data_IF_862101866531
#
_entry.id   IF_862101866531
#
_cell.length_a   1.000
_cell.length_b   1.000
_cell.length_c   1.000
_cell.angle_alpha   90.00
_cell.angle_beta   90.00
_cell.angle_gamma   90.00
#
_symmetry.space_group_name_H-M   'P 1'
#
loop_
_entity.id
_entity.type
_entity.pdbx_description
1 polymer ?
#
# COMPACT_ATOMS: atom_id res chain seq x y z
N UNK A 1 5.14 10.30 0.99
CA UNK A 1 6.56 10.45 0.49
C UNK A 1 6.54 10.69 -0.79
N UNK A 2 7.39 11.29 -1.40
CA UNK A 2 7.71 12.33 -2.79
C UNK A 2 7.81 10.88 -3.19
N UNK A 3 7.51 10.72 -4.39
CA UNK A 3 7.34 9.65 -5.86
C UNK A 3 8.19 10.36 -6.95
N UNK A 4 9.39 10.01 -6.75
CA UNK A 4 10.35 10.68 -8.10
C UNK A 4 9.85 9.77 -8.97
N UNK A 5 9.75 10.11 -10.17
CA UNK A 5 9.67 9.92 -11.32
C UNK A 5 11.19 9.45 -12.17
N UNK A 6 11.53 8.54 -12.75
CA UNK A 6 12.80 8.03 -13.12
C UNK A 6 12.78 7.41 -14.83
N UNK A 7 13.54 7.87 -14.69
CA UNK A 7 14.21 6.75 -16.04
C UNK A 7 15.56 6.81 -16.35
N UNK A 8 15.78 5.49 -16.57
CA UNK A 8 17.09 4.62 -15.94
C UNK A 8 17.03 3.27 -17.67
N UNK A 9 18.34 3.16 -17.28
CA UNK A 9 19.04 1.93 -18.66
C UNK A 9 19.84 1.30 -17.95
N UNK A 10 19.38 -0.63 -18.17
CA UNK A 10 20.31 -1.12 -17.42
C UNK A 10 20.49 -2.64 -18.47
N UNK A 11 20.77 -3.85 -17.24
CA UNK A 11 20.76 -5.01 -17.72
C UNK A 11 20.62 -5.75 -16.81
N UNK A 12 19.27 -6.94 -17.22
CA UNK A 12 18.34 -7.82 -15.90
C UNK A 12 19.57 -8.28 -15.56
N UNK A 13 19.53 -8.75 -13.89
CA UNK A 13 20.20 -9.58 -13.70
C UNK A 13 19.63 -10.64 -12.97
N UNK A 14 18.85 -10.85 -12.29
CA UNK A 14 17.87 -11.43 -10.97
C UNK A 14 16.87 -11.72 -11.43
N UNK A 15 15.37 -12.63 -12.19
CA UNK A 15 14.10 -12.36 -11.90
C UNK A 15 13.39 -13.08 -10.93
N UNK A 16 12.28 -12.48 -9.88
CA UNK A 16 11.56 -12.87 -9.30
C UNK A 16 9.78 -12.74 -9.63
N UNK A 17 9.21 -13.80 -9.85
CA UNK A 17 8.03 -13.48 -10.41
C UNK A 17 7.61 -12.23 -11.18
N UNK A 18 6.94 -10.77 -10.47
CA UNK A 18 7.00 -9.86 -11.98
C UNK A 18 7.43 -8.69 -11.28
N UNK A 19 9.08 -9.20 -10.33
CA UNK A 19 10.22 -8.50 -10.21
C UNK A 19 11.78 -8.62 -11.12
N UNK A 20 12.22 -7.80 -11.04
CA UNK A 20 13.59 -7.64 -11.46
C UNK A 20 14.48 -6.95 -10.77
N UNK A 21 15.95 -7.61 -10.94
CA UNK A 21 17.06 -6.60 -10.37
C UNK A 21 17.68 -6.27 -12.03
N UNK A 22 17.78 -4.74 -12.01
CA UNK A 22 17.78 -3.86 -12.77
C UNK A 22 19.62 -3.43 -12.94
N UNK A 23 20.88 -3.72 -13.04
CA UNK A 23 21.86 -3.13 -12.67
C UNK A 23 22.02 -2.16 -13.73
N UNK A 24 22.63 -0.93 -13.13
CA UNK A 24 22.70 -0.11 -13.77
C UNK A 24 24.83 0.77 -13.50
N UNK A 25 24.78 2.09 -14.30
CA UNK A 25 25.96 2.59 -13.69
C UNK A 25 26.32 2.71 -11.97
N UNK A 26 24.99 2.80 -11.41
CA UNK A 26 24.67 3.84 -10.03
C UNK A 26 24.39 2.34 -9.46
N UNK A 27 24.54 1.57 -9.74
CA UNK A 27 24.23 0.01 -9.16
C UNK A 27 23.11 -0.93 -9.02
N UNK A 28 22.46 -2.03 -8.69
CA UNK A 28 21.44 -2.37 -8.73
C UNK A 28 20.30 -2.01 -8.04
N UNK A 29 19.36 -1.92 -9.14
CA UNK A 29 17.69 -1.49 -8.70
C UNK A 29 16.98 -2.92 -8.58
N UNK A 30 16.23 -2.78 -7.68
CA UNK A 30 14.70 -3.13 -7.15
C UNK A 30 13.67 -2.60 -8.76
N UNK A 31 13.19 -3.94 -9.27
CA UNK A 31 12.07 -3.17 -10.50
C UNK A 31 10.59 -4.09 -10.65
N UNK A 32 9.69 -3.36 -9.90
CA UNK A 32 8.28 -3.98 -9.89
C UNK A 32 7.50 -3.65 -11.45
N UNK A 33 7.44 -4.89 -12.23
CA UNK A 33 6.51 -4.56 -13.50
C UNK A 33 5.01 -5.06 -13.62
N UNK A 34 4.78 -5.09 -12.13
CA UNK A 34 3.16 -5.92 -11.90
C UNK A 34 3.35 -6.86 -12.16
N UNK A 35 2.47 -7.64 -12.17
CA UNK A 35 1.70 -8.95 -12.81
C UNK A 35 1.26 -9.15 -14.39
N UNK A 36 0.43 -7.63 -14.52
CA UNK A 36 0.06 -6.86 -16.22
C UNK A 36 1.40 -6.81 -16.85
N UNK A 37 2.29 -6.52 -16.36
CA UNK A 37 3.19 -5.98 -17.05
C UNK A 37 4.01 -7.03 -17.42
N UNK A 38 3.75 -8.11 -16.80
CA UNK A 38 4.58 -9.50 -16.49
C UNK A 38 4.62 -10.43 -17.80
N UNK A 39 2.65 -10.20 -18.21
CA UNK A 39 1.84 -10.50 -19.14
C UNK A 39 2.38 -10.31 -20.36
N UNK A 40 2.84 -9.01 -20.85
CA UNK A 40 3.02 -7.85 -21.68
C UNK A 40 4.22 -8.20 -22.74
N UNK A 41 5.27 -8.66 -21.40
CA UNK A 41 6.92 -9.32 -21.95
C UNK A 41 7.41 -9.88 -21.36
N UNK A 42 7.83 -10.90 -21.82
CA UNK A 42 9.00 -12.20 -21.34
C UNK A 42 10.91 -11.59 -21.04
N UNK A 43 11.19 -11.18 -19.58
CA UNK A 43 12.02 -10.94 -19.74
C UNK A 43 12.86 -12.28 -19.11
N UNK A 44 14.76 -11.97 -19.53
CA UNK A 44 15.23 -12.94 -19.42
C UNK A 44 16.72 -12.16 -18.61
N UNK A 45 17.48 -12.61 -17.96
CA UNK A 45 18.66 -12.20 -17.78
C UNK A 45 19.30 -11.99 -19.03
N UNK A 46 20.33 -10.81 -18.59
CA UNK A 46 21.03 -10.23 -19.60
C UNK A 46 20.34 -9.48 -20.55
N UNK A 47 19.27 -9.37 -20.40
CA UNK A 47 18.38 -8.23 -21.13
C UNK A 47 19.00 -6.53 -20.60
N UNK A 48 19.21 -6.38 -22.59
CA UNK A 48 19.51 -4.39 -21.95
C UNK A 48 18.00 -4.15 -22.12
N UNK A 49 17.65 -3.21 -20.93
CA UNK A 49 16.00 -2.62 -21.47
C UNK A 49 16.33 -1.11 -20.97
N UNK A 50 15.29 -0.33 -21.15
CA UNK A 50 15.10 0.87 -21.13
C UNK A 50 13.65 1.07 -19.53
N UNK A 51 13.70 1.89 -18.44
CA UNK A 51 12.43 1.62 -17.88
C UNK A 51 12.00 3.06 -17.44
N UNK A 52 11.06 3.68 -17.82
CA UNK A 52 10.17 5.00 -16.75
C UNK A 52 9.32 4.69 -16.24
N UNK A 53 9.05 5.35 -15.13
CA UNK A 53 8.47 4.75 -13.59
C UNK A 53 8.56 5.88 -12.34
N UNK A 54 8.31 5.10 -11.22
CA UNK A 54 7.77 6.11 -10.11
C UNK A 54 8.70 5.27 -9.31
N UNK A 55 10.15 5.90 -8.42
CA UNK A 55 10.62 5.22 -7.51
C UNK A 55 10.25 5.92 -6.20
N UNK A 56 10.16 4.34 -5.51
CA UNK A 56 9.93 4.79 -4.26
C UNK A 56 11.18 4.08 -3.03
N UNK A 57 11.31 4.42 -2.15
CA UNK A 57 12.17 4.30 -1.36
C UNK A 57 12.70 2.38 -1.38
N UNK A 58 12.12 1.19 -1.74
CA UNK A 58 12.22 -0.04 -1.86
C UNK A 58 12.57 -0.58 -3.37
N UNK A 59 11.68 -0.02 -4.26
CA UNK A 59 11.73 -0.32 -5.25
C UNK A 59 10.96 0.59 -6.57
N UNK A 60 11.24 0.43 -8.14
CA UNK A 60 11.01 1.16 -8.82
C UNK A 60 9.84 0.42 -9.54
N UNK A 61 8.41 1.23 -9.64
CA UNK A 61 7.54 0.91 -10.14
C UNK A 61 7.25 1.06 -11.64
N UNK A 62 7.07 0.26 -12.64
CA UNK A 62 7.45 0.58 -13.91
C UNK A 62 6.01 1.22 -14.64
N UNK A 63 5.83 2.36 -15.83
CA UNK A 63 5.01 2.28 -15.93
C UNK A 63 5.51 2.02 -17.94
N UNK A 64 6.54 2.23 -17.94
CA UNK A 64 7.16 1.75 -19.40
C UNK A 64 8.33 0.95 -19.68
N UNK A 65 8.38 0.09 -20.27
CA UNK A 65 9.51 -0.55 -20.69
C UNK A 65 10.03 -0.98 -22.47
N UNK A 66 11.29 -0.49 -22.43
CA UNK A 66 11.79 -0.47 -23.67
C UNK A 66 12.63 -1.67 -23.66
N UNK A 67 12.95 -2.85 -24.90
CA UNK A 67 13.74 -3.80 -25.19
C UNK A 67 13.92 -3.71 -26.79
N UNK A 68 14.87 -3.04 -27.32
CA UNK A 68 15.27 -2.48 -28.16
C UNK A 68 14.10 -2.13 -29.27
N UNK A 69 13.53 -2.74 -30.10
CA UNK A 69 12.50 -1.91 -30.92
C UNK A 69 11.14 -1.93 -30.02
N UNK A 70 11.16 -3.51 -29.24
CA UNK A 70 9.89 -3.50 -28.65
C UNK A 70 9.70 -2.95 -27.01
N UNK A 71 8.34 -1.94 -27.17
CA UNK A 71 8.31 -1.14 -26.11
C UNK A 71 6.42 -1.39 -25.95
N UNK A 72 6.60 -1.72 -24.33
CA UNK A 72 5.47 -1.87 -23.24
C UNK A 72 5.21 -0.75 -22.33
N UNK A 73 3.83 -0.42 -22.45
CA UNK A 73 2.87 0.34 -21.62
C UNK A 73 2.72 -0.50 -20.40
N UNK A 74 2.94 -0.32 -18.99
CA UNK A 74 2.51 -0.98 -18.29
C UNK A 74 1.33 0.06 -17.61
N UNK A 75 -0.04 -0.77 -17.78
CA UNK A 75 -0.99 -0.41 -16.87
C UNK A 75 -1.29 -0.17 -15.34
N UNK A 76 -0.81 1.02 -14.66
CA UNK A 76 -0.87 1.04 -13.39
C UNK A 76 -2.61 0.82 -12.68
N UNK A 77 -2.87 0.19 -12.34
CA UNK A 77 -4.09 0.34 -11.79
C UNK A 77 -4.36 1.44 -10.82
N UNK A 78 -5.24 2.58 -11.12
CA UNK A 78 -5.65 3.30 -10.11
C UNK A 78 -5.60 2.54 -8.85
N UNK A 79 -4.69 3.95 -8.08
CA UNK A 79 -4.57 3.69 -7.03
C UNK A 79 -6.33 3.19 -6.16
N UNK A 80 -6.78 2.37 -5.55
CA UNK A 80 -7.88 2.54 -4.85
C UNK A 80 -8.14 4.13 -4.51
N UNK A 81 -8.84 4.62 -5.17
CA UNK A 81 -9.40 6.09 -4.37
C UNK A 81 -9.03 5.63 -3.07
N UNK A 82 -9.65 6.59 -1.97
CA UNK A 82 -9.69 6.63 -0.95
C UNK A 82 -11.47 6.26 -1.03
N UNK A 83 -11.84 5.01 -0.94
CA UNK A 83 -13.38 4.67 -1.05
C UNK A 83 -13.85 4.97 0.21
N UNK A 84 -14.03 6.03 0.29
CA UNK A 84 -15.33 6.61 0.97
C UNK A 84 -16.73 5.40 0.64
N UNK A 85 -16.41 4.09 1.49
CA UNK A 85 -17.10 2.56 1.48
C UNK A 85 -18.54 3.75 1.43
N UNK A 86 -19.28 3.26 0.14
CA UNK A 86 -20.72 3.45 -0.23
C UNK A 86 -21.10 3.55 1.60
N UNK A 87 -21.88 4.96 1.36
CA UNK A 87 -22.36 4.68 2.78
C UNK A 87 -23.49 3.95 3.71
N UNK A 88 -22.95 2.08 3.98
CA UNK A 88 -23.49 1.62 4.95
C UNK A 88 -22.97 2.36 6.13
N UNK A 89 -24.63 2.57 7.20
CA UNK A 89 -24.92 4.00 7.54
C UNK A 89 -23.82 3.65 8.43
N UNK A 90 -22.83 4.35 8.45
CA UNK A 90 -22.02 4.45 9.34
C UNK A 90 -21.81 5.93 10.48
N UNK A 91 -22.95 4.97 11.31
CA UNK A 91 -23.09 5.43 12.33
C UNK A 91 -21.82 5.01 13.74
N UNK A 92 -21.66 6.83 14.44
CA UNK A 92 -20.24 6.77 15.29
C UNK A 92 -20.98 6.42 16.43
N UNK A 93 -22.25 6.27 16.80
CA UNK A 93 -23.28 5.81 18.31
C UNK A 93 -22.81 4.17 18.18
N UNK A 94 -23.64 3.07 16.88
CA UNK A 94 -23.26 1.97 16.76
C UNK A 94 -21.75 1.60 16.81
N UNK A 95 -21.09 2.89 16.51
CA UNK A 95 -19.49 2.13 16.95
C UNK A 95 -19.15 2.32 18.58
N UNK A 96 -19.31 2.98 18.72
CA UNK A 96 -19.13 3.45 20.55
C UNK A 96 -19.79 2.61 21.66
N UNK A 97 -20.90 1.45 20.37
CA UNK A 97 -21.88 0.58 21.69
C UNK A 97 -21.22 -0.15 21.33
N UNK A 98 -19.95 -0.76 20.46
CA UNK A 98 -19.62 -1.86 19.70
C UNK A 98 -18.37 -2.03 20.65
N UNK A 99 -17.53 -0.84 20.89
CA UNK A 99 -16.13 -0.68 21.50
C UNK A 99 -16.54 -0.83 23.23
N UNK A 100 -17.34 0.03 23.87
CA UNK A 100 -18.14 -0.64 25.40
C UNK A 100 -18.55 -2.04 25.61
N UNK A 101 -19.21 -2.92 24.19
CA UNK A 101 -19.50 -4.06 24.22
C UNK A 101 -18.00 -4.76 24.53
N UNK A 102 -17.16 -4.62 23.81
CA UNK A 102 -15.68 -5.31 24.08
C UNK A 102 -15.10 -5.22 25.16
N UNK A 103 -15.41 -4.52 26.01
CA UNK A 103 -15.20 -4.23 27.30
C UNK A 103 -14.14 -2.92 27.43
N UNK A 104 -13.95 -1.51 26.34
CA UNK A 104 -12.87 -0.66 26.44
C UNK A 104 -13.69 0.41 26.98
N UNK A 105 -13.01 1.52 27.46
CA UNK A 105 -13.68 3.18 27.81
C UNK A 105 -13.72 3.31 26.38
N UNK A 106 -14.07 3.93 25.89
CA UNK A 106 -13.84 5.49 24.85
C UNK A 106 -13.46 6.19 25.06
N UNK A 107 -12.14 6.80 24.68
CA UNK A 107 -11.80 8.18 25.09
C UNK A 107 -11.73 8.98 24.12
N UNK A 108 -12.80 8.74 23.46
CA UNK A 108 -12.55 10.51 22.41
C UNK A 108 -13.53 9.88 21.46
N UNK A 109 -13.98 11.25 20.36
CA UNK A 109 -14.91 10.65 19.35
C UNK A 109 -14.01 9.97 18.17
N UNK A 110 -15.08 8.90 17.28
CA UNK A 110 -14.69 7.66 15.86
C UNK A 110 -14.26 8.62 15.24
N UNK A 111 -13.12 8.37 14.76
CA UNK A 111 -12.42 9.43 13.64
C UNK A 111 -12.59 8.28 12.95
N UNK A 112 -13.53 8.64 11.59
CA UNK A 112 -14.20 8.19 10.48
C UNK A 112 -12.83 7.92 9.50
N UNK A 113 -12.49 6.66 9.11
CA UNK A 113 -11.61 5.99 7.87
C UNK A 113 -12.02 5.75 7.18
N UNK A 114 -11.66 5.47 5.89
CA UNK A 114 -12.46 5.00 4.02
C UNK A 114 -13.39 3.47 4.23
N UNK A 115 -13.26 2.91 5.62
CA UNK A 115 -13.55 1.81 5.76
C UNK A 115 -13.58 1.31 7.15
N UNK A 116 -13.62 2.16 8.01
CA UNK A 116 -13.99 1.57 9.64
C UNK A 116 -13.96 3.41 10.37
N UNK A 117 -13.93 3.62 11.50
CA UNK A 117 -13.48 4.28 12.79
C UNK A 117 -12.58 3.48 13.38
N UNK A 118 -11.69 4.61 13.81
CA UNK A 118 -10.53 4.45 14.63
C UNK A 118 -11.54 5.18 16.50
N UNK A 119 -11.19 4.49 17.20
CA UNK A 119 -11.38 5.46 18.53
C UNK A 119 -10.64 4.92 19.24
N UNK A 120 -10.04 6.18 20.19
CA UNK A 120 -9.35 6.21 21.28
C UNK A 120 -9.99 5.36 22.54
N UNK A 121 -9.40 4.33 23.07
CA UNK A 121 -10.14 3.52 24.54
C UNK A 121 -8.94 3.52 25.34
N UNK A 122 -10.07 2.66 26.49
CA UNK A 122 -8.56 2.36 27.68
C UNK A 122 -9.26 1.30 28.04
N UNK A 123 -8.50 0.00 28.43
CA UNK A 123 -9.12 -1.18 28.86
C UNK A 123 -7.60 -1.90 29.28
N UNK A 124 -8.34 -2.27 31.06
CA UNK A 124 -7.09 -2.71 32.11
C UNK A 124 -5.67 -1.56 32.25
N UNK A 125 -5.76 -0.39 32.46
CA UNK A 125 -5.54 0.55 32.63
C UNK A 125 -4.08 0.57 31.58
N UNK A 126 -4.63 0.37 30.46
CA UNK A 126 -3.93 0.23 28.87
C UNK A 126 -4.69 1.18 27.91
N UNK A 127 -4.19 2.26 27.31
CA UNK A 127 -4.76 2.61 25.98
C UNK A 127 -4.49 1.98 24.79
N UNK A 128 -5.79 2.30 23.78
CA UNK A 128 -5.58 1.62 22.58
C UNK A 128 -6.12 2.45 21.78
N UNK A 129 -5.76 2.05 20.31
CA UNK A 129 -6.38 2.78 19.02
C UNK A 129 -7.22 1.61 18.42
N UNK A 130 -8.77 1.25 18.51
CA UNK A 130 -9.82 0.31 18.11
C UNK A 130 -10.64 0.66 17.18
N UNK A 131 -9.99 -0.07 16.32
CA UNK A 131 -10.86 -0.02 14.62
C UNK A 131 -12.02 -0.94 14.75
N UNK A 132 -12.72 -0.19 14.90
CA UNK A 132 -14.42 -0.51 14.94
C UNK A 132 -15.09 -0.49 12.84
N UNK A 133 -15.41 -1.70 12.59
CA UNK A 133 -16.44 -1.99 11.22
C UNK A 133 -17.00 -0.35 11.43
N UNK A 134 -17.58 -0.33 9.65
CA UNK A 134 -19.45 0.41 9.59
C UNK A 134 -20.11 -0.38 10.58
N UNK A 135 -20.50 -2.03 10.50
CA UNK A 135 -21.17 -2.74 11.00
C UNK A 135 -21.10 -3.09 12.52
N UNK A 136 -20.48 -1.99 12.93
CA UNK A 136 -20.13 -2.29 14.82
C UNK A 136 -19.46 -3.39 15.08
N UNK A 137 -18.26 -3.98 14.62
CA UNK A 137 -17.66 -4.79 14.88
C UNK A 137 -16.09 -4.15 15.09
N UNK A 138 -15.70 -4.63 16.31
CA UNK A 138 -14.30 -4.99 16.66
C UNK A 138 -12.83 -5.42 15.90
N UNK A 139 -12.57 -5.02 14.78
CA UNK A 139 -11.30 -5.70 14.35
C UNK A 139 -9.97 -5.57 14.31
N UNK A 140 -9.62 -4.87 15.99
CA UNK A 140 -8.23 -4.60 15.89
C UNK A 140 -8.05 -3.54 17.40
N UNK A 141 -7.60 -4.11 18.14
CA UNK A 141 -7.06 -3.41 19.03
C UNK A 141 -5.79 -2.71 19.41
N UNK A 142 -5.13 -2.08 18.88
CA UNK A 142 -3.77 -1.37 18.75
C UNK A 142 -3.76 -0.68 19.99
N UNK A 143 -2.51 -1.26 20.72
CA UNK A 143 -2.10 -0.56 22.18
C UNK A 143 -1.44 1.03 21.75
N UNK A 144 -1.35 1.62 22.58
CA UNK A 144 -0.92 3.08 22.55
C UNK A 144 0.21 2.56 23.39
N UNK A 145 1.78 2.74 23.06
CA UNK A 145 2.52 3.39 24.22
C UNK A 145 2.30 4.54 24.28
N UNK A 146 2.38 4.46 26.00
CA UNK A 146 2.17 6.03 26.79
C UNK A 146 4.22 6.55 26.10
N UNK A 147 3.63 8.04 26.14
CA UNK A 147 4.80 8.76 25.89
C UNK A 147 4.58 9.57 27.29
N UNK A 148 5.87 9.03 28.57
CA UNK A 148 5.50 9.40 29.53
C UNK A 148 6.25 10.75 29.23
#
# INVERSE_FOLDING_TARGET
MPHQDIHVRGTVRDLFAHRFTLETDQGLLLVDLTPEGLDLIRLSSGDSIEISGERNPSEIKVRRLMRGETTIDVALKPKPGKHRAPDAEADPDSAIHAVRQAGFEPNGEPRRKPKHFEIDAAKDGKHFEVHVTFAGEVRHAKPQLGVD
#
